data_IF_091033475785
#
_entry.id   IF_091033475785
#
_cell.length_a   1.000
_cell.length_b   1.000
_cell.length_c   1.000
_cell.angle_alpha   90.00
_cell.angle_beta   90.00
_cell.angle_gamma   90.00
#
_symmetry.space_group_name_H-M   'P 1'
#
loop_
_entity.id
_entity.type
_entity.pdbx_description
1 polymer ?
#
# COMPACT_ATOMS: atom_id res chain seq x y z
N UNK A 1 16.87 14.23 4.88
CA UNK A 1 16.89 12.95 4.02
C UNK A 1 15.38 13.12 3.37
N UNK A 2 14.80 12.92 2.12
CA UNK A 2 13.38 12.89 2.05
C UNK A 2 12.60 11.85 2.32
N UNK A 3 11.75 11.98 3.19
CA UNK A 3 10.76 10.50 3.09
C UNK A 3 10.22 9.88 1.89
N UNK A 4 10.45 8.82 1.70
CA UNK A 4 10.13 7.74 0.87
C UNK A 4 8.59 8.13 1.00
N UNK A 5 7.74 7.85 2.22
CA UNK A 5 5.94 8.33 1.95
C UNK A 5 6.02 9.14 2.93
N UNK A 6 4.71 9.73 2.81
CA UNK A 6 4.34 10.86 3.42
C UNK A 6 2.90 10.70 3.88
N UNK A 7 2.17 10.79 5.04
CA UNK A 7 0.74 10.95 5.12
C UNK A 7 0.23 12.50 5.21
N UNK A 8 -0.81 12.98 4.37
CA UNK A 8 -1.37 14.53 4.36
C UNK A 8 -2.53 14.68 4.63
N UNK A 9 -2.83 15.03 5.75
CA UNK A 9 -4.29 15.37 5.79
C UNK A 9 -4.97 16.98 5.24
N UNK A 10 -5.83 16.76 4.93
CA UNK A 10 -6.45 17.76 3.93
C UNK A 10 -7.96 17.95 4.46
N UNK A 11 -8.48 19.50 4.36
CA UNK A 11 -9.54 19.96 5.32
C UNK A 11 -10.13 20.53 3.79
N UNK A 12 -10.25 20.20 2.77
CA UNK A 12 -11.05 20.45 1.45
C UNK A 12 -12.57 21.36 1.69
N UNK A 13 -12.39 22.48 0.85
CA UNK A 13 -13.54 23.23 0.53
C UNK A 13 -14.95 22.64 -0.46
N UNK A 14 -15.97 22.02 0.69
CA UNK A 14 -17.25 21.63 -0.06
C UNK A 14 -17.28 22.30 -1.56
N UNK A 15 -17.93 21.55 -2.44
CA UNK A 15 -18.26 22.37 -3.77
C UNK A 15 -19.49 23.22 -3.61
N UNK A 16 -19.45 24.18 -4.61
CA UNK A 16 -20.59 25.30 -4.71
C UNK A 16 -20.55 25.77 -5.96
N UNK A 17 -21.61 26.46 -6.21
CA UNK A 17 -21.89 26.96 -7.70
C UNK A 17 -21.37 27.27 -8.15
N UNK A 18 -20.49 28.34 -7.17
CA UNK A 18 -19.56 29.57 -7.79
C UNK A 18 -18.31 28.61 -7.75
N UNK A 19 -17.96 27.91 -7.61
CA UNK A 19 -16.56 27.36 -7.51
C UNK A 19 -16.83 25.34 -8.09
N UNK A 20 -17.29 25.65 -9.54
CA UNK A 20 -17.68 24.31 -9.89
C UNK A 20 -16.55 23.17 -10.48
N UNK A 21 -15.08 23.33 -9.42
CA UNK A 21 -14.54 22.43 -9.20
C UNK A 21 -14.07 20.68 -9.25
N UNK A 22 -13.56 20.04 -10.06
CA UNK A 22 -13.92 18.79 -9.52
C UNK A 22 -12.76 18.20 -8.07
N UNK A 23 -13.71 17.22 -7.61
CA UNK A 23 -12.89 16.61 -6.58
C UNK A 23 -11.27 16.50 -6.61
N UNK A 24 -10.79 16.20 -7.89
CA UNK A 24 -9.12 15.34 -8.38
C UNK A 24 -8.70 17.13 -8.43
N UNK A 25 -9.35 18.30 -8.93
CA UNK A 25 -8.54 19.73 -8.69
C UNK A 25 -8.52 20.03 -7.76
N UNK A 26 -9.66 20.20 -6.45
CA UNK A 26 -9.48 20.60 -5.40
C UNK A 26 -8.49 19.90 -4.38
N UNK A 27 -8.52 18.39 -4.22
CA UNK A 27 -6.81 17.91 -3.91
C UNK A 27 -5.51 18.23 -4.22
N UNK A 28 -5.50 18.05 -5.65
CA UNK A 28 -3.87 18.56 -6.51
C UNK A 28 -3.86 20.35 -6.07
N UNK A 29 -5.00 21.14 -6.13
CA UNK A 29 -4.81 22.61 -5.57
C UNK A 29 -4.48 22.55 -3.79
N UNK A 30 -4.85 21.71 -2.82
CA UNK A 30 -4.64 21.79 -1.56
C UNK A 30 -3.21 21.40 -1.66
N UNK A 31 -2.68 20.56 -2.35
CA UNK A 31 -1.13 19.72 -2.36
C UNK A 31 -0.13 20.56 -2.65
N UNK A 32 -0.54 21.52 -3.86
CA UNK A 32 0.08 22.38 -4.30
C UNK A 32 0.39 23.82 -3.37
N UNK A 33 -0.33 23.61 -2.56
CA UNK A 33 -0.53 25.04 -1.69
C UNK A 33 0.46 24.46 -0.12
N UNK A 34 0.63 22.95 -0.04
CA UNK A 34 1.81 22.58 0.48
C UNK A 34 2.71 22.35 -0.01
N UNK A 35 3.35 22.29 -1.35
CA UNK A 35 3.94 22.17 -1.78
C UNK A 35 4.40 20.89 -2.45
N UNK A 36 3.49 20.31 -2.61
CA UNK A 36 3.96 19.18 -3.09
C UNK A 36 3.20 19.33 -4.81
N UNK A 37 4.10 19.65 -5.10
CA UNK A 37 4.11 19.95 -7.24
C UNK A 37 4.09 18.39 -7.52
N UNK A 38 3.60 18.20 -9.09
CA UNK A 38 3.49 17.25 -9.61
C UNK A 38 3.20 16.26 -9.18
N UNK A 39 2.12 16.10 -8.47
CA UNK A 39 1.40 14.58 -7.78
C UNK A 39 1.03 14.05 -8.65
N UNK A 40 1.06 12.58 -9.31
CA UNK A 40 0.76 12.21 -9.45
C UNK A 40 -0.81 10.96 -9.30
N UNK A 41 -1.94 11.34 -9.59
CA UNK A 41 -2.94 10.40 -8.81
C UNK A 41 -3.76 8.83 -9.97
N UNK A 42 -3.35 8.06 -9.94
CA UNK A 42 -3.92 7.15 -10.89
C UNK A 42 -5.35 7.00 -11.12
N UNK A 43 -5.63 6.11 -12.04
CA UNK A 43 -7.11 6.14 -11.82
C UNK A 43 -7.60 5.14 -10.71
N UNK A 44 -7.32 4.49 -10.28
CA UNK A 44 -7.90 3.64 -9.11
C UNK A 44 -7.85 4.06 -7.58
N UNK A 45 -7.10 5.68 -7.25
CA UNK A 45 -7.40 6.47 -6.70
C UNK A 45 -8.37 7.47 -7.14
N UNK A 46 -8.36 8.01 -7.83
CA UNK A 46 -9.54 8.89 -8.51
C UNK A 46 -10.87 8.05 -8.50
N UNK A 47 -11.16 6.86 -9.20
CA UNK A 47 -12.64 6.21 -8.80
C UNK A 47 -12.92 5.96 -7.38
N UNK A 48 -11.96 6.39 -6.23
CA UNK A 48 -12.68 6.50 -4.82
C UNK A 48 -12.93 7.79 -4.88
N UNK A 49 -12.78 8.65 -5.31
CA UNK A 49 -12.59 10.17 -4.65
C UNK A 49 -14.42 10.77 -4.10
N UNK A 50 -14.71 10.26 -5.03
CA UNK A 50 -16.81 10.96 -5.29
C UNK A 50 -17.01 10.43 -3.91
N UNK A 51 -17.25 9.56 -3.70
CA UNK A 51 -17.78 8.68 -2.69
C UNK A 51 -17.06 9.03 -1.73
N UNK A 52 -16.18 8.71 -1.42
CA UNK A 52 -15.42 9.26 -0.15
C UNK A 52 -14.92 10.72 0.15
N UNK A 53 -14.72 11.52 -0.31
CA UNK A 53 -15.00 12.67 -0.23
C UNK A 53 -16.12 13.40 0.36
N UNK A 54 -17.39 12.97 0.06
CA UNK A 54 -18.70 13.25 0.71
C UNK A 54 -19.14 12.40 1.98
N UNK A 55 -18.78 11.21 1.51
CA UNK A 55 -18.73 10.50 3.18
C UNK A 55 -18.11 10.98 4.50
N UNK A 56 -16.64 11.63 3.79
CA UNK A 56 -15.52 12.35 4.55
C UNK A 56 -15.83 14.10 4.89
N UNK A 57 -16.99 14.12 4.45
CA UNK A 57 -17.09 15.58 4.63
C UNK A 57 -16.43 16.62 4.10
N UNK A 58 -15.49 15.89 2.56
CA UNK A 58 -14.12 16.49 2.40
C UNK A 58 -12.94 16.82 3.33
N UNK A 59 -13.07 16.25 4.47
CA UNK A 59 -11.89 15.97 5.52
C UNK A 59 -11.25 14.40 5.12
N UNK A 60 -9.95 14.76 4.45
CA UNK A 60 -9.41 13.28 3.90
C UNK A 60 -8.06 12.91 4.29
N UNK A 61 -7.70 11.84 4.45
CA UNK A 61 -6.05 12.08 4.24
C UNK A 61 -5.28 11.23 3.09
N UNK A 62 -4.43 11.93 2.37
CA UNK A 62 -3.81 11.21 1.25
C UNK A 62 -2.56 10.48 1.80
N UNK A 63 -2.22 9.25 1.13
CA UNK A 63 -0.96 8.81 1.17
C UNK A 63 -0.11 8.90 -0.40
N UNK A 64 1.02 9.88 0.10
CA UNK A 64 2.32 10.26 -1.36
C UNK A 64 3.10 9.16 -1.04
N UNK A 65 4.13 8.83 -2.01
CA UNK A 65 4.94 7.95 -2.34
C UNK A 65 6.06 8.52 -3.24
N UNK A 66 7.37 9.15 -2.96
CA UNK A 66 8.13 10.07 -3.65
C UNK A 66 8.91 9.15 -4.49
N UNK A 67 8.76 9.31 -5.84
CA UNK A 67 9.07 8.84 -7.23
C UNK A 67 10.05 9.31 -7.06
N UNK A 68 11.17 8.89 -8.31
CA UNK A 68 12.58 9.65 -8.69
C UNK A 68 12.03 11.00 -8.84
N UNK A 69 11.46 11.95 -9.83
CA UNK A 69 10.86 13.16 -9.94
C UNK A 69 9.85 13.96 -9.34
N UNK A 70 8.73 12.78 -9.01
CA UNK A 70 7.57 13.60 -8.61
C UNK A 70 6.87 12.36 -7.25
N UNK A 71 5.40 12.73 -7.30
CA UNK A 71 4.92 12.51 -6.14
C UNK A 71 3.65 11.24 -6.78
N UNK A 72 3.51 10.57 -6.22
CA UNK A 72 2.31 9.71 -6.45
C UNK A 72 1.37 9.22 -5.55
N UNK A 73 0.27 9.62 -5.80
CA UNK A 73 -0.80 9.02 -4.55
C UNK A 73 -1.49 7.67 -4.59
N UNK A 74 -1.20 7.02 -3.78
CA UNK A 74 -1.02 5.32 -3.74
C UNK A 74 -2.66 5.38 -2.89
N UNK A 75 -3.21 6.51 -1.89
CA UNK A 75 -4.01 5.78 -0.91
C UNK A 75 -4.87 7.37 -0.84
N UNK A 76 -6.35 7.30 -0.62
CA UNK A 76 -6.82 8.32 0.14
C UNK A 76 -8.21 7.54 1.06
N UNK A 77 -8.01 8.20 2.45
CA UNK A 77 -8.50 7.39 3.19
C UNK A 77 -9.31 8.76 3.68
N UNK A 78 -11.05 8.32 4.54
CA UNK A 78 -11.82 9.62 5.21
C UNK A 78 -11.42 9.92 6.54
N UNK A 79 -11.26 11.37 7.03
CA UNK A 79 -10.76 11.79 8.23
C UNK A 79 -9.35 11.98 8.21
N UNK A 80 -8.69 12.21 9.66
CA UNK A 80 -6.91 12.42 9.62
C UNK A 80 -6.88 11.24 10.23
N UNK A 81 -6.30 10.44 9.23
CA UNK A 81 -4.85 8.91 9.70
C UNK A 81 -3.36 9.34 9.33
N UNK A 82 -3.47 10.50 9.61
CA UNK A 82 -1.69 10.56 9.51
C UNK A 82 -0.97 9.71 10.57
N UNK A 83 -1.76 9.65 11.54
CA UNK A 83 -0.88 8.90 12.48
C UNK A 83 -0.87 7.17 12.58
N UNK A 84 -1.80 6.52 11.45
CA UNK A 84 -1.70 5.23 11.01
C UNK A 84 -0.97 5.36 10.19
N UNK A 85 0.74 5.73 9.90
CA UNK A 85 1.70 6.05 8.59
C UNK A 85 2.28 4.39 8.56
N UNK A 86 2.08 3.48 7.82
CA UNK A 86 2.32 1.70 8.33
C UNK A 86 2.75 1.62 7.00
N UNK A 87 3.72 0.43 6.88
CA UNK A 87 4.04 0.35 5.58
C UNK A 87 4.97 -1.68 5.92
N UNK A 88 4.68 -2.24 5.24
CA UNK A 88 5.45 -3.65 5.42
C UNK A 88 6.28 -4.07 4.16
N UNK A 89 7.50 -4.45 5.14
CA UNK A 89 9.29 -4.86 4.52
C UNK A 89 9.28 -6.39 4.73
N UNK A 90 9.69 -6.39 3.04
CA UNK A 90 9.38 -9.03 2.51
C UNK A 90 10.71 -8.58 2.23
N UNK A 91 11.25 -9.64 2.78
CA UNK A 91 12.49 -10.64 2.60
C UNK A 91 11.80 -11.27 2.18
N UNK A 92 11.80 -11.73 0.19
CA UNK A 92 10.52 -13.18 -0.54
C UNK A 92 12.10 -13.73 -0.48
N UNK A 93 12.22 -14.72 -0.10
CA UNK A 93 13.49 -15.91 0.07
C UNK A 93 12.89 -16.87 -0.97
N UNK A 94 13.59 -17.88 -1.45
CA UNK A 94 13.14 -18.98 -1.82
C UNK A 94 12.95 -20.06 -1.22
N UNK A 95 13.31 -20.08 0.23
CA UNK A 95 13.29 -21.74 1.27
C UNK A 95 12.21 -20.60 2.36
N UNK A 96 12.24 -19.25 2.73
CA UNK A 96 11.80 -18.85 3.81
C UNK A 96 11.12 -17.20 3.38
N UNK A 97 10.07 -16.65 3.40
CA UNK A 97 9.23 -15.74 3.42
C UNK A 97 9.83 -14.60 4.83
N UNK A 98 10.51 -13.44 4.76
CA UNK A 98 10.40 -12.70 6.40
C UNK A 98 9.42 -11.33 6.08
N UNK A 99 8.38 -11.07 6.72
CA UNK A 99 7.83 -9.95 6.89
C UNK A 99 7.69 -8.85 8.03
N UNK A 100 8.26 -7.75 7.53
CA UNK A 100 7.99 -6.42 9.00
C UNK A 100 6.72 -5.74 9.17
N UNK A 101 6.49 -5.27 9.75
CA UNK A 101 5.56 -3.83 9.90
C UNK A 101 6.46 -2.76 10.47
N UNK A 102 6.29 -2.13 9.50
CA UNK A 102 7.46 -0.61 9.95
C UNK A 102 6.16 0.64 9.89
N UNK A 103 6.74 1.13 11.36
CA UNK A 103 6.44 2.73 11.15
C UNK A 103 6.75 3.62 10.50
N UNK A 104 6.24 4.06 9.75
CA UNK A 104 7.28 5.25 8.49
C UNK A 104 7.60 6.47 9.18
N UNK A 105 6.91 7.12 10.21
CA UNK A 105 7.14 8.12 10.62
C UNK A 105 8.85 8.12 11.60
N UNK A 106 9.02 7.19 12.22
CA UNK A 106 9.98 6.69 13.19
C UNK A 106 10.87 5.91 12.76
N UNK A 107 10.80 4.82 11.81
CA UNK A 107 11.33 4.00 11.07
C UNK A 107 11.72 2.50 11.57
N UNK A 108 10.78 2.64 13.14
CA UNK A 108 10.95 1.42 13.22
C UNK A 108 10.17 0.30 13.22
N UNK A 109 10.83 -0.81 13.17
CA UNK A 109 9.67 -2.40 12.91
C UNK A 109 9.29 -2.81 14.06
N UNK A 110 7.95 -2.26 14.15
CA UNK A 110 6.64 -2.80 15.16
C UNK A 110 6.41 -4.32 15.40
N UNK A 111 6.40 -5.02 14.34
CA UNK A 111 6.72 -6.98 14.54
C UNK A 111 6.98 -7.09 13.01
N UNK A 112 7.66 -8.37 13.46
CA UNK A 112 8.39 -9.41 12.59
C UNK A 112 7.71 -10.59 12.62
N UNK A 113 7.46 -11.15 11.22
CA UNK A 113 6.98 -12.56 11.49
C UNK A 113 7.39 -13.20 10.20
N UNK A 114 8.08 -14.69 10.25
CA UNK A 114 8.56 -15.64 9.22
C UNK A 114 7.23 -16.74 8.86
N UNK A 115 7.31 -17.22 7.60
CA UNK A 115 7.18 -18.85 7.13
C UNK A 115 7.75 -19.32 6.64
N UNK A 116 7.87 -20.53 6.22
CA UNK A 116 8.39 -21.07 5.29
C UNK A 116 7.61 -20.83 3.93
N UNK A 117 8.53 -20.68 2.47
CA UNK A 117 8.01 -20.51 1.45
C UNK A 117 7.09 -21.49 1.20
N UNK A 118 5.42 -21.55 0.69
CA UNK A 118 4.67 -22.35 0.35
C UNK A 118 5.02 -22.99 -1.14
N UNK A 119 6.47 -22.00 -1.79
CA UNK A 119 6.47 -22.84 -2.88
C UNK A 119 7.11 -24.01 -3.19
N UNK A 120 7.72 -24.25 -1.70
CA UNK A 120 8.61 -25.67 -1.18
C UNK A 120 7.93 -26.54 -1.40
N UNK A 121 6.85 -26.66 -1.89
CA UNK A 121 5.78 -27.97 -2.05
C UNK A 121 5.83 -28.55 -2.91
N UNK A 122 6.61 -27.39 -4.27
CA UNK A 122 6.53 -28.16 -5.14
C UNK A 122 7.65 -27.81 -6.29
N UNK A 123 8.69 -27.82 -5.35
CA UNK A 123 10.15 -28.11 -5.33
C UNK A 123 11.23 -27.23 -4.55
N UNK A 124 11.92 -27.95 -3.98
CA UNK A 124 13.20 -27.44 -2.59
C UNK A 124 13.83 -26.23 -3.31
N UNK A 125 14.34 -26.50 -4.56
CA UNK A 125 15.51 -25.30 -4.72
C UNK A 125 14.45 -24.29 -5.84
N UNK A 126 15.02 -23.67 -6.51
CA UNK A 126 14.36 -22.81 -8.24
C UNK A 126 14.02 -23.18 -9.54
N UNK A 127 15.52 -24.46 -9.33
CA UNK A 127 15.23 -24.80 -10.89
C UNK A 127 14.31 -26.24 -11.17
N UNK A 128 13.75 -26.78 -9.67
CA UNK A 128 12.89 -27.45 -9.45
C UNK A 128 11.14 -26.83 -9.61
N UNK A 129 11.24 -25.77 -9.55
CA UNK A 129 10.24 -25.08 -9.27
C UNK A 129 9.92 -25.25 -10.89
N UNK A 130 11.23 -24.56 -11.41
CA UNK A 130 10.98 -23.78 -12.63
C UNK A 130 10.56 -24.93 -13.81
N UNK A 131 11.22 -26.37 -13.23
CA UNK A 131 10.92 -27.53 -14.25
C UNK A 131 9.30 -27.82 -14.11
N UNK A 132 8.92 -27.57 -12.89
CA UNK A 132 7.33 -28.32 -12.54
C UNK A 132 6.79 -26.91 -13.70
N UNK A 133 6.88 -25.92 -13.34
CA UNK A 133 6.31 -24.68 -14.52
C UNK A 133 6.01 -25.31 -15.40
N UNK A 134 7.01 -25.70 -16.09
CA UNK A 134 7.08 -26.50 -17.33
C UNK A 134 6.68 -27.20 -17.69
N UNK A 135 5.92 -28.36 -16.80
CA UNK A 135 5.55 -29.32 -17.17
C UNK A 135 3.75 -29.48 -17.72
N UNK A 136 3.44 -28.13 -17.09
CA UNK A 136 2.11 -28.19 -17.16
C UNK A 136 1.59 -26.78 -16.87
N UNK A 137 1.07 -26.03 -18.10
CA UNK A 137 0.22 -24.39 -17.75
C UNK A 137 -0.09 -24.04 -16.44
N UNK A 138 -1.46 -24.69 -15.72
CA UNK A 138 -1.87 -24.91 -14.28
C UNK A 138 -0.43 -25.14 -13.20
N UNK A 139 0.68 -25.39 -13.18
CA UNK A 139 1.72 -25.16 -12.45
C UNK A 139 2.10 -24.18 -12.14
N UNK A 140 1.91 -23.31 -13.01
CA UNK A 140 2.34 -21.67 -12.55
C UNK A 140 0.85 -20.71 -11.71
N UNK A 141 -0.34 -21.64 -11.97
CA UNK A 141 -1.06 -20.58 -11.16
C UNK A 141 -1.15 -21.30 -9.58
N UNK A 142 -0.92 -22.67 -9.71
CA UNK A 142 -0.26 -23.58 -8.16
C UNK A 142 0.38 -22.87 -7.32
N UNK A 143 1.94 -22.66 -8.34
CA UNK A 143 3.05 -21.60 -7.61
C UNK A 143 2.62 -20.53 -6.84
N UNK A 144 1.95 -19.77 -7.73
CA UNK A 144 0.85 -18.56 -7.67
C UNK A 144 0.48 -18.56 -6.30
N UNK A 145 -0.49 -19.24 -6.20
CA UNK A 145 -1.35 -19.68 -5.60
C UNK A 145 -0.75 -19.52 -4.07
N UNK A 146 0.06 -20.39 -3.65
CA UNK A 146 1.16 -20.96 -3.00
C UNK A 146 2.14 -19.78 -2.24
N UNK A 147 2.14 -19.13 -2.89
CA UNK A 147 2.75 -17.68 -2.47
C UNK A 147 1.60 -16.76 -2.02
N UNK A 148 1.14 -16.23 -2.95
CA UNK A 148 -0.38 -15.64 -1.77
C UNK A 148 -0.87 -15.99 -1.08
N UNK A 149 -0.85 -17.55 -0.04
CA UNK A 149 -1.80 -17.75 0.49
C UNK A 149 -0.47 -17.93 1.84
N UNK A 150 0.89 -18.11 1.81
CA UNK A 150 2.08 -17.82 2.57
C UNK A 150 1.77 -16.45 2.98
N UNK A 151 1.77 -15.30 1.82
CA UNK A 151 1.44 -13.53 2.21
C UNK A 151 0.15 -13.43 3.13
N UNK A 152 -0.77 -13.69 2.83
CA UNK A 152 -1.98 -13.90 3.53
C UNK A 152 -1.96 -14.24 4.69
N UNK A 153 -1.19 -15.02 5.40
CA UNK A 153 -0.90 -16.12 6.58
C UNK A 153 -0.22 -14.90 7.22
N UNK A 154 1.12 -14.31 6.45
CA UNK A 154 1.70 -14.00 7.17
C UNK A 154 1.37 -12.30 7.56
N UNK A 155 0.36 -11.96 6.87
CA UNK A 155 -0.50 -10.76 7.09
C UNK A 155 -1.75 -10.68 8.18
N UNK A 156 -2.45 -11.69 8.53
CA UNK A 156 -3.27 -12.07 9.22
C UNK A 156 -1.79 -12.34 10.67
N UNK A 157 -1.18 -12.98 10.73
CA UNK A 157 -0.08 -13.28 12.08
C UNK A 157 0.26 -11.56 12.28
N UNK A 158 0.55 -10.99 11.30
CA UNK A 158 0.86 -9.21 11.81
C UNK A 158 -0.34 -8.65 12.22
N UNK A 159 -1.40 -9.13 12.01
CA UNK A 159 -2.40 -8.16 12.35
C UNK A 159 -3.16 -8.51 13.92
N UNK A 160 -2.71 -10.17 13.79
CA UNK A 160 -3.14 -10.74 14.96
C UNK A 160 -2.20 -10.03 16.39
N UNK A 161 -0.85 -9.78 16.07
CA UNK A 161 0.38 -9.52 16.89
C UNK A 161 -0.11 -7.92 17.65
N UNK A 162 -0.06 -7.34 16.11
CA UNK A 162 0.18 -5.79 16.45
C UNK A 162 -1.42 -5.15 16.78
N UNK A 163 -2.46 -5.79 16.50
CA UNK A 163 -3.97 -5.16 15.99
C UNK A 163 -3.99 -4.47 14.51
N UNK A 164 -3.01 -4.32 14.10
CA UNK A 164 -3.07 -3.35 12.67
C UNK A 164 -3.23 -4.35 11.72
N UNK A 165 -4.44 -3.18 10.95
CA UNK A 165 -4.91 -4.20 9.58
C UNK A 165 -3.88 -4.13 8.66
N UNK A 166 -3.54 -5.01 7.84
CA UNK A 166 -2.58 -4.75 6.32
C UNK A 166 -3.13 -4.34 5.44
N UNK A 167 -4.44 -3.74 5.47
CA UNK A 167 -5.17 -3.08 4.55
C UNK A 167 -4.67 -1.51 4.96
N UNK A 168 -4.19 -0.96 6.08
CA UNK A 168 -3.52 0.24 6.60
C UNK A 168 -2.25 0.19 5.60
N UNK A 169 -1.56 -0.14 5.19
CA UNK A 169 -0.38 -0.48 4.90
C UNK A 169 -0.60 -0.26 3.29
N UNK A 170 -0.22 0.83 2.88
CA UNK A 170 -0.43 1.54 1.09
C UNK A 170 0.71 0.94 0.60
N UNK A 171 1.74 0.73 1.40
CA UNK A 171 3.70 0.73 0.61
C UNK A 171 3.65 -0.61 0.95
N UNK A 172 4.40 -1.92 0.48
CA UNK A 172 5.05 -3.07 0.41
C UNK A 172 6.23 -3.08 -0.88
N UNK A 173 7.65 -3.41 0.15
CA UNK A 173 8.60 -3.09 -0.57
C UNK A 173 9.50 -4.30 -0.34
#
# INVERSE_FOLDING_TARGET
>A
MKRFSEKVFLQLKMPTEEVPVSDEKRIRLALEALGYEHVNIPLSVMRQLYPLCRNAGFDITVTLVHRETDWAMVRVEAGDTTKEHYALAVDYGSTTIVMELVDMDSGAVIDRVKSVNGQTAYGTDILSRITYTMEAPEHREQIQKATVKTFNSLLVQLAENTGIDAAKCPVMI
#
